data_IF_228926485376
#
_entry.id   IF_228926485376
#
_cell.length_a   1.000
_cell.length_b   1.000
_cell.length_c   1.000
_cell.angle_alpha   90.00
_cell.angle_beta   90.00
_cell.angle_gamma   90.00
#
_symmetry.space_group_name_H-M   'P 1'
#
loop_
_entity.id
_entity.type
_entity.pdbx_description
1 polymer ?
#
# COMPACT_ATOMS: atom_id res chain seq x y z
N UNK A 1 -9.85 -23.78 -41.95
CA UNK A 1 -8.91 -23.47 -40.63
C UNK A 1 -9.26 -23.11 -39.98
N UNK A 2 -9.56 -23.41 -38.92
CA UNK A 2 -10.40 -22.35 -37.55
C UNK A 2 -8.81 -22.65 -36.51
N UNK A 3 -9.34 -21.11 -36.65
CA UNK A 3 -7.96 -20.74 -35.51
C UNK A 3 -8.96 -20.96 -33.76
N UNK A 4 -8.36 -22.03 -33.28
CA UNK A 4 -8.45 -21.91 -31.70
C UNK A 4 -8.66 -20.91 -31.13
N UNK A 5 -9.82 -20.27 -30.86
CA UNK A 5 -9.43 -19.04 -29.91
C UNK A 5 -9.18 -19.54 -28.20
N UNK A 6 -7.67 -19.65 -27.90
CA UNK A 6 -7.63 -19.93 -26.32
C UNK A 6 -8.04 -18.42 -25.63
N UNK A 7 -9.40 -18.81 -24.94
CA UNK A 7 -10.08 -18.06 -24.16
C UNK A 7 -9.48 -18.11 -22.91
N UNK A 8 -8.63 -16.87 -22.51
CA UNK A 8 -7.98 -17.09 -20.87
C UNK A 8 -9.41 -16.97 -19.83
N UNK A 9 -9.03 -18.59 -19.53
CA UNK A 9 -9.97 -18.75 -18.11
C UNK A 9 -9.76 -17.87 -17.09
N UNK A 10 -10.75 -17.17 -16.55
CA UNK A 10 -10.40 -16.67 -15.69
C UNK A 10 -11.16 -17.32 -14.51
N UNK A 11 -10.33 -17.85 -13.70
CA UNK A 11 -10.94 -18.76 -12.10
C UNK A 11 -11.21 -17.68 -11.56
N UNK A 12 -12.66 -17.32 -10.61
CA UNK A 12 -13.33 -16.25 -9.91
C UNK A 12 -13.70 -17.33 -8.51
N UNK A 13 -13.47 -18.90 -8.43
CA UNK A 13 -13.92 -19.12 -7.53
C UNK A 13 -12.50 -19.51 -6.85
N UNK A 14 -12.36 -18.66 -6.09
CA UNK A 14 -11.61 -18.92 -4.60
C UNK A 14 -12.19 -19.25 -3.08
N UNK A 15 -10.98 -20.36 -2.75
CA UNK A 15 -11.62 -20.65 -1.33
C UNK A 15 -11.67 -19.48 -0.18
N UNK A 16 -12.28 -19.69 0.63
CA UNK A 16 -11.87 -18.15 2.04
C UNK A 16 -10.30 -18.40 2.59
N UNK A 17 -9.90 -19.79 2.44
CA UNK A 17 -8.86 -20.40 3.01
C UNK A 17 -7.28 -19.20 2.09
N UNK A 18 -7.62 -19.39 0.65
CA UNK A 18 -6.54 -18.96 -0.34
C UNK A 18 -6.91 -16.95 -0.08
N UNK A 19 -7.89 -16.60 0.04
CA UNK A 19 -8.13 -14.89 0.17
C UNK A 19 -7.69 -14.78 1.89
N UNK A 20 -7.86 -14.81 2.81
CA UNK A 20 -7.43 -15.07 3.93
C UNK A 20 -5.20 -14.70 3.76
N UNK A 21 -5.13 -16.03 2.99
CA UNK A 21 -3.82 -16.05 2.99
C UNK A 21 -3.28 -14.73 1.94
N UNK A 22 -4.45 -14.25 0.85
CA UNK A 22 -3.87 -13.71 0.06
C UNK A 22 -3.66 -11.77 0.88
N UNK A 23 -4.84 -11.89 1.71
CA UNK A 23 -4.73 -10.68 2.60
C UNK A 23 -3.82 -10.28 3.28
N UNK A 24 -3.55 -11.42 4.19
CA UNK A 24 -2.21 -11.47 4.86
C UNK A 24 -0.82 -10.90 4.48
N UNK A 25 -0.44 -11.45 2.90
CA UNK A 25 0.47 -11.19 2.28
C UNK A 25 0.07 -9.49 2.12
N UNK A 26 -0.59 -9.05 1.47
CA UNK A 26 -0.48 -7.87 1.11
C UNK A 26 -1.05 -6.70 2.28
N UNK A 27 -0.98 -7.36 3.76
CA UNK A 27 -0.78 -6.49 4.81
C UNK A 27 0.79 -6.76 5.14
N UNK A 28 1.12 -8.03 5.07
CA UNK A 28 2.48 -7.40 5.47
C UNK A 28 3.42 -6.69 4.44
N UNK A 29 3.12 -6.61 3.13
CA UNK A 29 3.55 -5.63 2.06
C UNK A 29 3.38 -4.38 2.21
N UNK A 30 1.93 -4.21 3.11
CA UNK A 30 2.00 -3.00 3.11
C UNK A 30 2.38 -2.50 3.99
N UNK A 31 2.76 -3.72 5.66
CA UNK A 31 3.42 -2.98 6.58
C UNK A 31 5.36 -2.97 6.40
N UNK A 32 5.57 -3.39 5.35
CA UNK A 32 7.06 -3.28 5.07
C UNK A 32 6.84 -2.18 4.21
N UNK A 33 6.02 -1.86 3.06
CA UNK A 33 6.25 -0.24 2.59
C UNK A 33 6.09 0.38 3.32
N UNK A 34 5.07 0.57 4.42
CA UNK A 34 5.41 1.74 5.36
C UNK A 34 6.13 2.15 5.82
N UNK A 35 7.33 0.48 6.44
CA UNK A 35 8.15 0.95 7.09
C UNK A 35 9.38 1.70 6.50
N UNK A 36 9.46 0.97 5.08
CA UNK A 36 10.68 1.77 4.39
C UNK A 36 10.32 3.43 3.65
N UNK A 37 9.27 3.66 3.46
CA UNK A 37 8.62 4.95 3.36
C UNK A 37 9.10 6.33 4.08
N UNK A 38 8.77 5.37 5.70
CA UNK A 38 9.55 6.33 6.94
C UNK A 38 10.89 6.45 7.40
N UNK A 39 11.42 5.30 7.13
CA UNK A 39 12.25 5.53 7.28
C UNK A 39 13.10 6.21 6.53
N UNK A 40 13.40 6.25 4.80
CA UNK A 40 13.64 6.84 3.80
C UNK A 40 13.04 7.81 3.43
N UNK A 41 12.51 8.81 4.53
CA UNK A 41 11.64 9.96 4.28
C UNK A 41 12.13 11.23 4.11
N UNK A 42 13.22 10.82 4.61
CA UNK A 42 15.04 12.22 4.49
C UNK A 42 15.73 11.62 3.91
N UNK A 43 14.97 11.11 2.53
CA UNK A 43 16.11 10.62 1.96
C UNK A 43 17.37 11.57 1.26
N UNK A 44 18.06 11.50 0.89
CA UNK A 44 19.23 12.86 -0.06
C UNK A 44 20.37 11.77 -0.96
N UNK A 45 20.36 12.39 -1.76
CA UNK A 45 20.99 11.52 -3.16
C UNK A 45 21.76 12.82 -3.24
N UNK A 46 22.85 12.67 -2.96
CA UNK A 46 24.16 13.99 -2.47
C UNK A 46 23.22 15.09 -1.65
N UNK A 47 23.51 16.13 -2.67
CA UNK A 47 23.20 17.19 -1.78
C UNK A 47 21.42 17.27 -1.53
N UNK A 48 20.89 16.75 -2.86
CA UNK A 48 19.69 17.23 -3.20
C UNK A 48 18.45 16.03 -2.57
N UNK A 49 17.31 16.86 -1.38
CA UNK A 49 16.31 15.83 -0.93
C UNK A 49 15.28 15.50 -2.27
N UNK A 50 15.18 14.38 -2.04
CA UNK A 50 14.16 13.38 -2.89
C UNK A 50 13.23 13.18 -2.50
N UNK A 51 11.84 13.63 -2.83
CA UNK A 51 10.46 13.39 -2.48
C UNK A 51 10.18 11.86 -2.89
N UNK A 52 10.80 10.64 -3.32
CA UNK A 52 10.59 9.48 -3.90
C UNK A 52 9.88 8.78 -2.43
N UNK A 53 10.01 8.31 -1.20
CA UNK A 53 8.78 7.73 -0.71
C UNK A 53 7.38 8.07 -0.60
N UNK A 54 7.00 9.49 -0.95
CA UNK A 54 5.77 10.13 -0.86
C UNK A 54 5.17 9.39 -2.03
N UNK A 55 6.10 9.18 -3.47
CA UNK A 55 5.57 8.43 -4.79
C UNK A 55 5.29 7.13 -4.33
N UNK A 56 6.33 6.35 -3.91
CA UNK A 56 6.68 5.36 -3.36
C UNK A 56 4.81 4.66 -2.96
N UNK A 57 4.87 5.62 -1.86
CA UNK A 57 3.52 5.21 -0.93
C UNK A 57 2.38 5.49 -1.77
N UNK A 58 1.85 6.35 -2.56
CA UNK A 58 0.68 6.02 -3.54
C UNK A 58 0.76 5.18 -4.55
N UNK A 59 2.02 4.59 -5.17
CA UNK A 59 2.22 3.45 -5.71
C UNK A 59 1.73 2.02 -5.47
N UNK A 60 2.28 1.68 -4.14
CA UNK A 60 2.03 0.92 -3.18
C UNK A 60 0.87 0.72 -3.07
N UNK A 61 0.19 1.57 -2.12
CA UNK A 61 -1.06 1.28 -1.80
C UNK A 61 -1.98 0.99 -3.51
N UNK A 62 -1.97 1.88 -3.78
CA UNK A 62 -2.58 1.42 -5.63
C UNK A 62 -2.22 0.09 -5.95
N UNK A 63 -1.54 -0.60 -6.17
CA UNK A 63 -0.90 -1.78 -6.55
C UNK A 63 -1.74 -2.53 -5.40
N UNK A 64 -1.37 -2.36 -4.25
CA UNK A 64 -2.36 -3.10 -3.43
C UNK A 64 -3.91 -3.50 -3.31
N UNK A 65 -4.50 -2.19 -3.02
CA UNK A 65 -5.82 -2.12 -3.37
C UNK A 65 -6.44 -2.98 -4.69
N UNK A 66 -5.49 -2.82 -5.69
CA UNK A 66 -5.99 -2.95 -6.84
C UNK A 66 -5.95 -4.78 -6.94
N UNK A 67 -4.98 -5.16 -5.80
CA UNK A 67 -4.58 -6.91 -5.86
C UNK A 67 -5.91 -7.04 -5.53
N UNK A 68 -6.17 -6.27 -4.01
CA UNK A 68 -6.83 -6.84 -3.38
C UNK A 68 -8.51 -7.19 -3.65
N UNK A 69 -8.21 -6.13 -4.78
CA UNK A 69 -9.79 -6.04 -5.29
C UNK A 69 -9.73 -7.16 -6.54
N UNK A 70 -8.74 -7.99 -6.71
CA UNK A 70 -9.01 -9.65 -7.30
C UNK A 70 -10.15 -10.42 -6.82
N UNK A 71 -9.46 -10.31 -5.06
CA UNK A 71 -9.87 -10.89 -4.55
C UNK A 71 -11.50 -11.02 -3.65
N UNK A 72 -12.27 -10.00 -4.08
CA UNK A 72 -13.37 -9.47 -3.71
C UNK A 72 -13.97 -8.15 -4.64
N UNK A 73 -15.16 -8.83 -4.60
CA UNK A 73 -16.07 -7.12 -4.99
C UNK A 73 -16.49 -6.21 -4.06
N UNK A 74 -15.96 -6.49 -3.05
CA UNK A 74 -16.21 -5.44 -1.96
C UNK A 74 -15.28 -4.43 -1.86
N UNK A 75 -15.55 -3.28 -2.36
CA UNK A 75 -14.70 -1.62 -1.84
C UNK A 75 -14.13 -1.90 -1.15
N UNK A 76 -14.71 -1.94 0.47
CA UNK A 76 -14.44 -1.49 1.74
C UNK A 76 -13.55 -2.90 2.02
N UNK A 77 -13.16 -4.05 2.06
CA UNK A 77 -12.71 -4.97 2.11
C UNK A 77 -11.01 -4.92 1.43
N UNK A 78 -11.39 -4.56 0.28
CA UNK A 78 -9.92 -3.85 -1.10
C UNK A 78 -9.41 -2.66 0.02
N UNK A 79 -9.68 -1.82 0.80
CA UNK A 79 -9.05 -0.78 1.78
C UNK A 79 -8.38 -1.85 3.03
N UNK A 80 -8.22 -3.04 3.33
CA UNK A 80 -7.75 -3.41 4.53
C UNK A 80 -6.31 -3.39 4.56
N UNK A 81 -5.12 -3.44 3.34
CA UNK A 81 -4.12 -3.48 3.83
C UNK A 81 -3.97 -2.09 3.65
N UNK A 82 -4.50 -0.47 3.36
CA UNK A 82 -4.01 0.88 3.09
C UNK A 82 -4.61 1.02 4.42
N UNK A 83 -5.47 0.50 5.50
CA UNK A 83 -5.59 0.36 6.82
C UNK A 83 -4.58 -0.11 7.72
N UNK A 84 -4.48 -1.06 7.03
CA UNK A 84 -2.74 -1.83 7.96
C UNK A 84 -1.64 -1.24 7.69
N UNK A 85 -1.39 -0.29 6.50
CA UNK A 85 -0.17 0.43 6.15
C UNK A 85 -0.20 1.81 7.29
N UNK A 86 -1.51 2.38 7.30
CA UNK A 86 -1.50 3.76 8.48
C UNK A 86 -1.43 2.89 9.60
N UNK A 87 -1.82 1.94 10.33
CA UNK A 87 -1.87 1.10 11.77
C UNK A 87 -0.23 1.30 11.91
N UNK A 88 0.30 1.12 11.11
CA UNK A 88 2.01 0.89 11.25
C UNK A 88 2.50 1.60 11.21
N UNK A 89 2.37 2.64 10.45
CA UNK A 89 2.73 4.48 10.85
C UNK A 89 2.80 5.06 12.07
N UNK A 90 1.23 4.92 12.39
CA UNK A 90 0.63 5.41 13.86
C UNK A 90 1.79 4.55 14.92
N UNK A 91 1.49 3.20 14.77
CA UNK A 91 2.23 2.17 15.62
C UNK A 91 4.18 2.12 16.03
N UNK A 92 4.24 2.80 14.85
CA UNK A 92 5.39 3.19 14.50
C UNK A 92 6.29 4.93 15.26
N UNK A 93 5.18 5.52 14.84
CA UNK A 93 5.44 7.17 15.53
C UNK A 93 4.81 6.96 17.00
N UNK A 94 4.30 6.11 17.88
CA UNK A 94 3.62 6.16 18.81
C UNK A 94 5.12 5.48 20.00
N UNK A 95 5.46 3.83 19.03
CA UNK A 95 6.23 2.91 19.64
C UNK A 95 7.72 2.66 19.95
N UNK A 96 7.94 3.75 18.56
CA UNK A 96 9.39 3.81 18.79
C UNK A 96 10.06 5.10 18.56
N UNK A 97 10.89 5.81 19.34
CA UNK A 97 11.14 6.70 19.87
C UNK A 97 12.35 7.19 18.26
N UNK A 98 13.27 6.48 18.26
CA UNK A 98 13.64 6.61 16.87
C UNK A 98 13.05 7.04 15.47
N UNK A 99 12.13 6.13 15.42
CA UNK A 99 11.15 6.56 14.16
C UNK A 99 10.15 7.59 14.23
N UNK A 100 9.75 8.10 15.40
CA UNK A 100 8.65 9.07 16.24
C UNK A 100 9.76 10.46 15.57
N UNK A 101 11.08 10.73 16.15
CA UNK A 101 11.65 11.72 15.47
C UNK A 101 11.73 12.17 14.73
N UNK A 102 11.82 10.81 13.43
CA UNK A 102 11.90 11.43 11.91
C UNK A 102 10.62 11.88 11.31
N UNK A 103 9.40 11.30 12.09
CA UNK A 103 7.94 11.99 11.85
C UNK A 103 7.74 13.46 11.83
N UNK A 104 8.30 13.77 13.15
CA UNK A 104 8.79 15.18 13.98
C UNK A 104 9.43 15.82 13.27
N UNK A 105 10.47 15.44 12.85
CA UNK A 105 11.49 16.34 12.12
C UNK A 105 11.32 16.62 10.85
N UNK A 106 10.12 15.58 10.29
CA UNK A 106 9.93 16.22 9.14
C UNK A 106 7.77 16.51 8.97
N UNK A 107 7.44 16.94 9.29
CA UNK A 107 6.39 17.12 9.52
C UNK A 107 5.33 16.93 8.16
N UNK A 108 6.00 18.07 7.32
CA UNK A 108 4.96 18.06 6.05
C UNK A 108 5.55 17.12 5.38
N UNK A 109 6.58 16.06 5.03
CA UNK A 109 6.57 15.55 4.39
C UNK A 109 5.95 13.82 4.68
N UNK A 110 5.71 13.66 6.24
CA UNK A 110 5.03 13.13 6.45
C UNK A 110 3.46 13.23 6.40
N UNK A 111 2.97 13.95 6.59
CA UNK A 111 1.57 14.19 6.16
C UNK A 111 1.42 14.19 4.71
N UNK A 112 2.52 14.49 3.71
CA UNK A 112 2.15 13.98 2.21
C UNK A 112 2.74 12.79 1.80
N UNK A 113 3.59 11.97 2.84
CA UNK A 113 3.19 10.58 3.01
C UNK A 113 1.71 9.85 2.96
N UNK A 114 1.26 10.55 3.93
CA UNK A 114 0.24 9.69 4.78
C UNK A 114 -1.12 10.22 3.51
N UNK A 115 -0.89 11.17 3.03
CA UNK A 115 -1.94 11.38 2.27
C UNK A 115 -1.81 10.62 0.48
N UNK A 116 -0.28 11.05 0.48
CA UNK A 116 -0.47 10.43 -0.80
C UNK A 116 -0.50 8.79 -0.58
N UNK A 117 0.12 7.90 0.39
CA UNK A 117 -0.72 6.70 0.55
C UNK A 117 -2.03 6.79 0.57
N UNK A 118 -3.64 7.52 1.48
CA UNK A 118 -4.65 7.89 1.42
C UNK A 118 -5.09 7.24 0.23
N UNK A 119 -4.34 8.23 -0.84
CA UNK A 119 -4.77 8.51 -2.30
C UNK A 119 -4.90 7.74 -3.36
N UNK A 120 -3.76 6.54 -3.02
CA UNK A 120 -2.95 5.32 -3.38
C UNK A 120 -3.82 4.42 -3.79
N UNK A 121 -4.52 3.86 -2.10
CA UNK A 121 -5.64 3.13 -2.05
C UNK A 121 -6.77 3.35 -2.33
N UNK A 122 -7.31 4.87 -2.72
CA UNK A 122 -8.76 5.23 -2.51
C UNK A 122 -8.73 5.30 -4.12
N UNK A 123 -8.03 5.98 -5.13
CA UNK A 123 -8.25 5.64 -6.46
C UNK A 123 -8.75 5.00 -7.19
N UNK A 124 -8.05 3.14 -6.47
CA UNK A 124 -8.86 1.88 -7.77
C UNK A 124 -10.27 1.77 -6.55
N UNK A 125 -10.06 1.93 -5.46
CA UNK A 125 -11.39 1.39 -4.88
C UNK A 125 -12.86 2.16 -5.79
N UNK A 126 -12.42 3.48 -5.79
CA UNK A 126 -13.60 4.53 -6.12
C UNK A 126 -13.89 4.06 -7.73
N UNK A 127 -12.56 3.76 -8.69
CA UNK A 127 -13.13 3.19 -10.10
C UNK A 127 -13.47 1.62 -10.31
N UNK A 128 -13.49 0.80 -9.01
CA UNK A 128 -14.25 -0.74 -8.98
C UNK A 128 -15.34 -0.83 -9.05
#
# INVERSE_FOLDING_TARGET
MGRSSSRAVIRTDFSRGEQVTAYGWLCLGAAMSALLCLVYLDAHIGSVAVPYPIVLAFLFNLVLTRTALLWTGRVWLALIPVACWVLVLLGLGLGVEMLSSVLTANKIRALALVLSGLIGGLVPALRS
#
